data_IF_568185419303
#
_entry.id   IF_568185419303
#
_cell.length_a   1.000
_cell.length_b   1.000
_cell.length_c   1.000
_cell.angle_alpha   90.00
_cell.angle_beta   90.00
_cell.angle_gamma   90.00
#
_symmetry.space_group_name_H-M   'P 1'
#
loop_
_entity.id
_entity.type
_entity.pdbx_description
1 polymer ?
#
# COMPACT_ATOMS: atom_id res chain seq x y z
N UNK A 1 -3.19 7.92 38.19
CA UNK A 1 -1.71 7.92 38.07
C UNK A 1 -1.60 8.57 36.29
N UNK A 2 -1.40 9.58 36.33
CA UNK A 2 -1.32 10.93 35.25
C UNK A 2 0.00 9.73 34.07
N UNK A 3 -0.05 9.12 33.24
CA UNK A 3 0.90 8.58 32.46
C UNK A 3 2.37 9.71 32.18
N UNK A 4 3.67 9.86 32.56
CA UNK A 4 4.40 10.45 32.58
C UNK A 4 4.79 10.14 30.41
N UNK A 5 4.97 11.17 29.92
CA UNK A 5 5.14 11.07 28.35
C UNK A 5 6.85 11.36 28.39
N UNK A 6 7.45 10.23 27.76
CA UNK A 6 8.74 11.22 27.62
C UNK A 6 9.15 10.82 25.69
N UNK A 7 9.21 12.05 25.57
CA UNK A 7 9.59 12.11 23.66
C UNK A 7 11.51 12.35 23.72
N UNK A 8 11.84 11.48 22.92
CA UNK A 8 12.96 11.62 22.68
C UNK A 8 13.24 12.07 20.98
N UNK A 9 14.50 12.73 20.59
CA UNK A 9 14.33 12.83 19.23
C UNK A 9 16.03 13.59 19.06
N UNK A 10 16.60 13.45 17.71
CA UNK A 10 17.90 13.76 17.57
C UNK A 10 18.43 12.54 17.96
N UNK A 11 18.43 11.41 17.64
CA UNK A 11 19.22 10.07 18.06
C UNK A 11 19.74 9.73 16.52
N UNK A 12 20.94 9.48 16.86
CA UNK A 12 21.81 9.24 15.73
C UNK A 12 22.29 7.97 16.29
N UNK A 13 22.59 6.57 15.44
CA UNK A 13 23.70 5.48 16.13
C UNK A 13 24.44 5.21 15.27
N UNK A 14 25.79 5.52 15.11
CA UNK A 14 26.74 5.15 14.31
C UNK A 14 27.75 3.45 14.56
N UNK A 15 28.81 3.29 13.77
CA UNK A 15 29.55 2.37 14.17
C UNK A 15 30.50 3.18 13.57
N UNK A 16 31.59 3.53 15.05
CA UNK A 16 33.02 3.86 15.25
C UNK A 16 33.06 4.99 15.76
N UNK A 17 33.06 6.12 15.24
CA UNK A 17 33.41 7.68 16.09
C UNK A 17 32.35 8.53 15.60
N UNK A 18 31.91 9.15 16.66
CA UNK A 18 30.81 9.97 16.74
C UNK A 18 30.83 10.81 15.73
N UNK A 19 29.93 11.27 14.81
CA UNK A 19 29.93 12.56 14.12
C UNK A 19 28.57 13.34 14.21
N UNK A 20 28.79 14.39 13.63
CA UNK A 20 28.01 15.72 13.71
C UNK A 20 26.47 14.86 13.23
N UNK A 21 25.32 15.37 14.33
CA UNK A 21 24.14 14.94 13.33
C UNK A 21 23.75 15.09 12.30
N UNK A 22 23.12 14.02 11.33
CA UNK A 22 22.56 14.27 10.10
C UNK A 22 21.29 15.10 9.97
N UNK A 23 20.92 15.96 9.99
CA UNK A 23 19.96 16.57 9.46
C UNK A 23 19.30 16.09 7.56
N UNK A 24 18.07 15.19 8.64
CA UNK A 24 17.50 15.02 7.07
C UNK A 24 16.12 15.67 6.88
N UNK A 25 15.85 16.29 5.34
CA UNK A 25 14.65 16.82 5.08
C UNK A 25 13.61 16.00 5.53
N UNK A 26 12.37 15.97 5.76
CA UNK A 26 11.14 15.38 5.81
C UNK A 26 10.98 14.07 4.28
N UNK A 27 11.03 14.79 3.12
CA UNK A 27 11.14 14.06 1.77
C UNK A 27 12.22 12.89 1.69
N UNK A 28 13.52 13.08 2.14
CA UNK A 28 14.53 12.46 2.45
C UNK A 28 14.02 11.30 3.03
N UNK A 29 13.74 10.92 4.41
CA UNK A 29 13.22 10.43 5.49
C UNK A 29 12.02 10.08 5.03
N UNK A 30 10.79 10.35 4.61
CA UNK A 30 9.89 9.73 3.89
C UNK A 30 9.96 8.61 2.49
N UNK A 31 10.97 8.90 1.63
CA UNK A 31 12.07 8.09 0.62
C UNK A 31 12.33 7.09 0.64
N UNK A 32 13.09 7.27 2.02
CA UNK A 32 13.88 6.29 2.78
C UNK A 32 13.42 5.32 3.14
N UNK A 33 11.94 5.52 3.76
CA UNK A 33 10.64 4.61 4.64
C UNK A 33 9.64 4.02 3.79
N UNK A 34 9.42 5.07 2.61
CA UNK A 34 9.06 4.03 1.29
C UNK A 34 9.37 2.83 0.86
N UNK A 35 10.95 2.90 1.18
CA UNK A 35 11.54 2.13 0.33
C UNK A 35 11.26 0.55 1.08
N UNK A 36 11.14 0.24 2.12
CA UNK A 36 10.54 -0.73 2.91
C UNK A 36 9.10 -1.17 3.25
N UNK A 37 7.83 0.29 3.32
CA UNK A 37 6.46 0.22 3.73
C UNK A 37 5.72 1.39 3.08
N UNK A 38 4.50 0.53 2.05
CA UNK A 38 3.97 1.63 1.40
C UNK A 38 2.31 1.97 2.15
N UNK A 39 2.04 2.86 2.10
CA UNK A 39 0.56 2.16 2.69
C UNK A 39 -0.49 3.06 1.84
N UNK A 40 -1.81 2.33 1.46
CA UNK A 40 -2.45 2.58 0.41
C UNK A 40 -3.82 2.21 1.08
N UNK A 41 -4.70 3.79 0.88
CA UNK A 41 -6.16 3.26 1.36
C UNK A 41 -7.59 3.51 0.28
N UNK A 42 -7.13 4.36 -0.55
CA UNK A 42 -7.61 4.48 -1.81
C UNK A 42 -7.03 3.92 -3.21
N UNK A 43 -7.36 2.96 -3.82
CA UNK A 43 -6.91 2.76 -5.60
C UNK A 43 -7.82 2.77 -6.50
N UNK A 44 -7.23 2.94 -7.17
CA UNK A 44 -8.26 3.08 -8.56
C UNK A 44 -8.19 1.47 -9.32
N UNK A 45 -9.09 1.20 -9.69
CA UNK A 45 -9.12 -0.29 -10.51
C UNK A 45 -9.28 -0.11 -11.07
N UNK A 46 -9.58 -1.51 -12.21
CA UNK A 46 -10.10 -2.15 -13.26
C UNK A 46 -10.98 -3.29 -12.39
N UNK A 47 -11.87 -3.95 -13.44
CA UNK A 47 -12.56 -4.97 -12.96
C UNK A 47 -12.01 -5.75 -14.23
N UNK A 48 -11.54 -7.15 -13.60
CA UNK A 48 -11.33 -8.56 -15.03
C UNK A 48 -12.13 -8.89 -15.10
N UNK A 49 -11.93 -9.35 -16.64
CA UNK A 49 -12.62 -9.87 -17.54
C UNK A 49 -13.59 -10.98 -16.62
N UNK A 50 -12.85 -11.39 -15.78
CA UNK A 50 -13.61 -12.69 -14.64
C UNK A 50 -14.65 -11.58 -13.35
N UNK A 51 -15.23 -12.22 -13.19
CA UNK A 51 -16.62 -11.83 -12.60
C UNK A 51 -15.79 -11.99 -10.91
N UNK A 52 -15.91 -10.94 -10.32
CA UNK A 52 -15.32 -11.06 -8.50
C UNK A 52 -13.74 -10.92 -8.13
N UNK A 53 -13.02 -10.50 -9.46
CA UNK A 53 -11.85 -10.19 -9.40
C UNK A 53 -11.29 -8.53 -9.85
N UNK A 54 -10.66 -8.01 -9.11
CA UNK A 54 -10.31 -6.46 -9.61
C UNK A 54 -8.85 -6.47 -9.77
N UNK A 55 -8.06 -5.76 -10.63
CA UNK A 55 -6.69 -5.33 -10.82
C UNK A 55 -6.26 -3.80 -10.79
N UNK A 56 -5.70 -3.64 -9.70
CA UNK A 56 -4.84 -2.29 -9.63
C UNK A 56 -4.18 -1.92 -10.93
N UNK A 57 -4.33 -0.99 -11.75
CA UNK A 57 -3.96 -0.51 -12.63
C UNK A 57 -2.77 -0.10 -12.31
N UNK A 58 -1.22 -0.76 -12.57
CA UNK A 58 -0.09 0.03 -11.72
C UNK A 58 -0.12 0.86 -10.90
N UNK A 59 0.31 0.76 -9.81
CA UNK A 59 0.42 2.45 -8.80
C UNK A 59 2.19 2.10 -9.15
N UNK A 60 2.82 3.19 -9.85
CA UNK A 60 4.29 3.65 -9.86
C UNK A 60 4.47 3.78 -7.80
N UNK A 61 5.67 2.84 -7.58
CA UNK A 61 5.80 3.39 -6.34
C UNK A 61 6.64 4.70 -6.55
N UNK A 62 6.66 5.63 -5.66
CA UNK A 62 7.41 7.00 -5.84
C UNK A 62 8.91 6.46 -5.51
N UNK A 63 9.04 5.86 -5.05
CA UNK A 63 10.14 5.30 -4.85
C UNK A 63 10.60 3.84 -4.82
N UNK A 64 11.51 2.72 -5.35
CA UNK A 64 11.98 1.75 -5.53
C UNK A 64 11.76 1.04 -4.82
N UNK A 65 11.30 0.39 -4.30
CA UNK A 65 11.33 -1.32 -3.40
C UNK A 65 12.21 -1.52 -3.01
N UNK A 66 12.92 -1.81 -1.41
CA UNK A 66 14.22 -3.02 -1.22
C UNK A 66 13.77 -4.27 -2.18
N UNK A 67 12.89 -4.73 -2.06
CA UNK A 67 12.35 -6.06 -2.24
C UNK A 67 10.99 -6.16 -2.56
N UNK A 68 10.65 -7.33 -3.37
CA UNK A 68 9.24 -7.59 -3.66
C UNK A 68 8.33 -7.85 -2.33
N UNK A 69 7.23 -6.47 -2.74
CA UNK A 69 6.64 -6.14 -0.79
C UNK A 69 5.63 -7.92 -0.78
N UNK A 70 5.30 -8.43 0.57
CA UNK A 70 4.25 -8.62 0.87
C UNK A 70 3.26 -7.95 1.24
N UNK A 71 1.55 -8.53 1.16
CA UNK A 71 0.84 -7.61 1.30
C UNK A 71 0.01 -7.92 2.47
N UNK A 72 -0.53 -6.93 3.07
CA UNK A 72 -1.27 -6.81 4.24
C UNK A 72 -2.65 -6.26 4.18
N UNK A 73 -3.75 -6.51 4.42
CA UNK A 73 -4.93 -5.58 4.30
C UNK A 73 -5.40 -5.29 5.69
N UNK A 74 -5.91 -4.40 6.16
CA UNK A 74 -6.67 -4.12 7.18
C UNK A 74 -8.18 -3.30 6.88
N UNK A 75 -9.40 -3.90 7.42
CA UNK A 75 -10.88 -3.53 7.05
C UNK A 75 -11.42 -4.26 5.92
N UNK A 76 -12.63 -3.89 5.54
CA UNK A 76 -13.31 -4.89 4.09
C UNK A 76 -13.18 -3.80 3.01
N UNK A 77 -12.69 -4.34 1.94
CA UNK A 77 -12.44 -3.61 0.36
C UNK A 77 -13.95 -3.26 -0.17
N UNK A 78 -14.26 -2.38 -0.35
CA UNK A 78 -15.35 -1.55 -1.17
C UNK A 78 -15.12 -1.40 -2.37
N UNK A 79 -15.26 -2.24 -3.38
CA UNK A 79 -14.96 -1.57 -4.84
C UNK A 79 -16.26 -0.92 -5.36
N UNK A 80 -16.12 0.69 -5.78
CA UNK A 80 -17.13 1.24 -6.71
C UNK A 80 -16.81 1.56 -7.75
N UNK A 81 -17.95 0.99 -8.65
CA UNK A 81 -17.28 1.21 -10.16
C UNK A 81 -18.02 2.64 -10.48
N UNK A 82 -17.40 3.22 -11.20
CA UNK A 82 -18.21 4.77 -11.60
C UNK A 82 -19.15 5.02 -12.65
N UNK A 83 -18.88 3.81 -13.61
CA UNK A 83 -20.05 4.15 -14.61
C UNK A 83 -21.35 2.31 -14.29
N UNK A 84 -21.20 1.86 -13.61
CA UNK A 84 -22.19 0.75 -13.24
C UNK A 84 -22.42 0.85 -11.61
N UNK A 85 -23.99 1.22 -11.76
CA UNK A 85 -24.48 1.08 -10.46
C UNK A 85 -24.23 -0.08 -9.46
N UNK A 86 -24.31 0.37 -7.76
CA UNK A 86 -23.42 -0.79 -6.80
C UNK A 86 -22.13 -0.49 -6.33
N UNK A 87 -22.45 -1.07 -5.21
CA UNK A 87 -20.92 -1.65 -4.09
C UNK A 87 -20.85 -2.83 -4.15
N UNK A 88 -19.59 -3.54 -4.12
CA UNK A 88 -19.10 -4.76 -3.89
C UNK A 88 -17.84 -5.09 -2.70
N UNK A 89 -18.17 -5.25 -2.32
CA UNK A 89 -17.39 -5.82 -0.76
C UNK A 89 -16.66 -7.40 -0.40
N UNK A 90 -15.49 -6.99 -0.22
CA UNK A 90 -14.66 -8.26 0.11
C UNK A 90 -13.52 -8.09 1.27
N UNK A 91 -13.68 -8.92 1.73
CA UNK A 91 -12.47 -9.25 3.15
C UNK A 91 -10.96 -9.75 3.12
N UNK A 92 -11.15 -10.63 1.48
CA UNK A 92 -9.93 -11.35 1.34
C UNK A 92 -8.73 -10.39 1.37
N UNK A 93 -7.72 -11.46 1.63
CA UNK A 93 -6.41 -10.24 1.63
C UNK A 93 -5.58 -10.11 0.00
N UNK A 94 -5.28 -9.06 -0.42
CA UNK A 94 -5.32 -8.76 -2.29
C UNK A 94 -3.90 -9.65 -2.34
N UNK A 95 -3.54 -10.01 -3.11
CA UNK A 95 -1.76 -10.82 -3.45
C UNK A 95 -0.92 -10.37 -4.86
N UNK A 96 0.10 -9.75 -4.51
CA UNK A 96 0.90 -9.84 -5.50
C UNK A 96 0.56 -10.22 -6.68
N UNK A 97 0.55 -10.05 -7.78
CA UNK A 97 0.33 -10.65 -9.14
C UNK A 97 1.65 -10.92 -10.29
N UNK A 98 1.83 -9.01 -10.37
CA UNK A 98 3.33 -9.23 -10.80
C UNK A 98 4.31 -7.75 -10.39
N UNK A 99 5.50 -7.73 -10.01
CA UNK A 99 6.40 -7.00 -9.86
C UNK A 99 7.29 -6.78 -11.18
N UNK A 100 7.29 -5.40 -11.69
CA UNK A 100 7.98 -5.14 -13.12
C UNK A 100 8.38 -3.27 -12.78
N UNK A 101 9.71 -3.31 -12.84
CA UNK A 101 10.23 -1.93 -13.04
C UNK A 101 9.25 -1.07 -11.46
N UNK A 102 9.61 -2.00 -10.37
CA UNK A 102 8.77 -1.26 -9.45
C UNK A 102 7.11 -0.72 -9.41
N UNK A 103 6.70 -1.23 -10.37
CA UNK A 103 5.52 -1.17 -10.53
C UNK A 103 4.80 -2.69 -10.17
N UNK A 104 3.92 -2.16 -9.22
CA UNK A 104 3.16 -3.63 -8.54
C UNK A 104 1.38 -3.81 -9.21
N UNK A 105 1.03 -4.48 -9.68
CA UNK A 105 0.21 -5.41 -10.10
C UNK A 105 -0.40 -5.64 -8.91
N UNK A 106 -1.53 -5.22 -8.18
CA UNK A 106 -1.94 -6.23 -7.18
C UNK A 106 -3.89 -6.45 -7.70
N UNK A 107 -3.91 -7.70 -7.46
CA UNK A 107 -5.15 -8.35 -7.18
C UNK A 107 -5.98 -8.41 -5.77
N UNK A 108 -7.16 -7.83 -6.30
CA UNK A 108 -8.16 -8.02 -5.39
C UNK A 108 -9.55 -8.92 -5.54
N UNK A 109 -9.27 -9.73 -4.83
CA UNK A 109 -10.76 -11.46 -5.41
C UNK A 109 -11.55 -11.34 -4.11
N UNK A 110 -12.40 -12.15 -4.42
CA UNK A 110 -13.42 -12.56 -2.98
C UNK A 110 -14.73 -11.39 -3.77
N UNK A 111 -14.87 -10.78 -4.31
CA UNK A 111 -15.97 -10.05 -4.61
C UNK A 111 -17.24 -10.83 -5.58
N UNK A 112 -18.32 -11.16 -4.77
CA UNK A 112 -19.07 -12.30 -5.22
C UNK A 112 -19.20 -12.03 -6.84
N UNK A 113 -20.12 -11.26 -7.55
CA UNK A 113 -20.12 -10.64 -8.70
C UNK A 113 -20.00 -9.61 -9.14
N UNK A 114 -18.92 -8.85 -9.60
CA UNK A 114 -18.51 -7.69 -10.02
C UNK A 114 -18.70 -7.23 -11.62
N UNK A 115 -19.12 -6.27 -12.23
CA UNK A 115 -19.13 -5.82 -13.55
C UNK A 115 -17.86 -6.10 -13.93
N UNK A 116 -17.87 -6.74 -15.20
CA UNK A 116 -16.46 -6.79 -15.84
C UNK A 116 -16.15 -5.56 -16.97
N UNK A 117 -15.05 -5.59 -16.83
CA UNK A 117 -14.12 -4.25 -17.60
C UNK A 117 -14.73 -3.08 -17.76
N UNK A 118 -14.97 -2.82 -15.93
CA UNK A 118 -15.60 -1.35 -15.38
C UNK A 118 -14.04 -0.29 -14.40
N UNK A 119 -14.06 0.63 -14.95
CA UNK A 119 -12.81 1.19 -13.85
C UNK A 119 -13.95 1.52 -12.83
N UNK A 120 -13.36 1.56 -11.36
CA UNK A 120 -14.00 2.07 -10.27
C UNK A 120 -12.29 2.62 -9.24
N UNK A 121 -13.11 2.95 -7.96
CA UNK A 121 -12.13 2.86 -6.82
C UNK A 121 -12.14 2.10 -5.75
N UNK A 122 -11.76 1.83 -4.91
CA UNK A 122 -11.48 0.81 -3.89
C UNK A 122 -11.49 1.75 -3.01
N UNK A 123 -12.36 1.73 -1.62
CA UNK A 123 -12.17 2.17 -0.25
C UNK A 123 -12.25 1.34 1.18
N UNK A 124 -12.30 1.46 2.01
CA UNK A 124 -13.15 1.07 3.34
C UNK A 124 -12.13 0.04 3.56
N UNK A 125 -10.60 0.10 3.27
CA UNK A 125 -9.60 -0.58 3.69
C UNK A 125 -8.18 -0.23 3.30
N UNK A 126 -7.31 -0.67 4.51
CA UNK A 126 -6.02 0.32 4.19
C UNK A 126 -5.03 -1.51 3.38
N UNK A 127 -4.30 -1.47 2.37
CA UNK A 127 -3.75 -1.93 1.86
C UNK A 127 -2.07 -1.74 2.60
N UNK A 128 -1.34 -2.67 3.04
CA UNK A 128 0.03 -2.48 3.41
C UNK A 128 1.22 -3.49 2.04
N UNK A 129 1.64 -2.50 1.74
CA UNK A 129 2.95 -2.94 0.89
C UNK A 129 4.51 -3.06 1.85
N UNK A 130 4.84 -3.99 2.62
CA UNK A 130 6.09 -4.22 3.20
C UNK A 130 7.04 -5.07 2.30
N UNK A 131 8.35 -4.41 2.22
CA UNK A 131 9.58 -5.02 1.92
C UNK A 131 10.73 -5.09 3.08
N UNK A 132 9.72 -5.67 4.21
CA UNK A 132 10.74 -6.09 5.33
C UNK A 132 11.55 -7.12 5.22
N UNK A 133 12.55 -7.89 6.15
CA UNK A 133 13.46 -8.89 5.53
C UNK A 133 12.84 -9.92 6.36
#
# INVERSE_FOLDING_TARGET
TVGNTFYLTGVQLEVGSATDFEHRSFAQELALCQRYCVVASRLAVMSNTYAGYLSVCSRPNPVPMRAAPSLSMSGTITFNPFFAGGSYTSSNTPYLQASVNDNFIINLQGFGSTPTNVFGDVSNATITMSAEL
#
